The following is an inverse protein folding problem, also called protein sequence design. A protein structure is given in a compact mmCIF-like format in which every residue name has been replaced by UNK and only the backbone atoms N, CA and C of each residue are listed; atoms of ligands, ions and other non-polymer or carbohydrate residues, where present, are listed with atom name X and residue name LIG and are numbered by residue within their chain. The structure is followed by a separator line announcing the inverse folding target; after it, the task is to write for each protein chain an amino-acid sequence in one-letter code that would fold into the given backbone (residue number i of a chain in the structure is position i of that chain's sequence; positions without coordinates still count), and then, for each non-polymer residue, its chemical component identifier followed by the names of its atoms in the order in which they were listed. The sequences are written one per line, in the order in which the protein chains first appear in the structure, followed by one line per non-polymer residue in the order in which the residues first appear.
data_IF_108484298574
#
_entry.id   IF_108484298574
#
_cell.length_a   1.000
_cell.length_b   1.000
_cell.length_c   1.000
_cell.angle_alpha   90.00
_cell.angle_beta   90.00
_cell.angle_gamma   90.00
#
_symmetry.space_group_name_H-M   'P 1'
#
loop_
_entity.id
_entity.type
_entity.pdbx_description
1 polymer ?
#
# COMPACT_ATOMS: atom_id res chain seq x y z
N UNK A 1 -1.87 -20.39 12.61
CA UNK A 1 -0.75 -21.92 13.03
C UNK A 1 0.39 -21.67 12.15
N UNK A 2 0.98 -20.90 13.17
CA UNK A 2 2.45 -20.21 12.80
C UNK A 2 3.20 -21.13 13.57
N UNK A 3 4.29 -21.96 13.13
CA UNK A 3 5.28 -22.86 14.21
C UNK A 3 6.33 -22.57 14.19
N UNK A 4 7.41 -21.96 14.77
CA UNK A 4 9.16 -22.43 15.34
C UNK A 4 9.25 -23.80 14.99
N UNK A 5 9.91 -24.48 14.49
CA UNK A 5 10.34 -25.72 14.13
C UNK A 5 11.98 -25.62 15.14
N UNK A 6 11.93 -25.94 16.57
CA UNK A 6 13.34 -26.54 16.43
C UNK A 6 13.48 -27.91 15.75
N UNK A 7 15.06 -28.32 15.93
CA UNK A 7 15.38 -29.86 15.98
C UNK A 7 14.90 -30.97 16.55
N UNK A 8 14.16 -30.81 17.53
CA UNK A 8 13.34 -31.62 18.15
C UNK A 8 11.74 -31.83 18.29
N UNK A 9 11.25 -31.12 17.54
CA UNK A 9 9.98 -31.26 16.95
C UNK A 9 9.53 -32.51 16.02
N UNK A 10 9.34 -33.51 16.35
CA UNK A 10 8.93 -34.96 15.33
C UNK A 10 7.35 -34.29 14.88
N UNK A 11 6.34 -34.14 15.17
CA UNK A 11 5.62 -33.92 14.72
C UNK A 11 5.69 -32.64 14.08
N UNK A 12 5.92 -31.65 14.02
CA UNK A 12 6.36 -30.67 13.02
C UNK A 12 6.91 -31.28 12.00
N UNK A 13 8.20 -31.66 11.64
CA UNK A 13 8.66 -32.37 10.56
C UNK A 13 7.76 -33.42 10.01
N UNK A 14 6.87 -34.39 10.65
CA UNK A 14 5.98 -35.33 9.85
C UNK A 14 4.94 -34.45 9.07
N UNK A 15 4.48 -33.35 9.76
CA UNK A 15 3.58 -32.58 9.15
C UNK A 15 4.47 -31.85 8.19
N UNK A 16 5.75 -31.59 8.19
CA UNK A 16 6.55 -30.91 6.87
C UNK A 16 6.35 -31.58 5.53
N UNK A 17 6.74 -33.28 5.95
CA UNK A 17 7.45 -33.69 5.15
C UNK A 17 6.02 -34.42 4.34
N UNK A 18 4.82 -34.23 5.06
CA UNK A 18 3.21 -34.61 4.42
C UNK A 18 2.71 -33.22 3.37
N UNK A 19 3.52 -32.53 3.93
CA UNK A 19 3.26 -31.00 2.79
C UNK A 19 2.01 -30.25 3.23
N UNK A 20 1.68 -30.33 4.45
CA UNK A 20 0.87 -29.68 5.52
C UNK A 20 1.31 -28.43 6.02
N UNK A 21 2.65 -27.82 5.25
CA UNK A 21 3.18 -27.08 6.21
C UNK A 21 3.90 -26.00 4.98
N UNK A 22 3.73 -24.43 4.84
CA UNK A 22 4.63 -23.71 4.59
C UNK A 22 5.86 -23.48 4.19
N UNK A 23 6.96 -23.17 3.54
CA UNK A 23 7.79 -22.75 4.65
C UNK A 23 8.07 -21.12 4.61
N UNK A 24 8.05 -20.73 5.40
CA UNK A 24 8.18 -19.02 5.08
C UNK A 24 9.80 -18.73 5.74
N UNK A 25 10.27 -19.24 6.19
CA UNK A 25 11.99 -18.95 6.52
C UNK A 25 12.70 -20.34 7.18
N UNK A 26 13.95 -20.19 7.51
CA UNK A 26 14.64 -21.59 7.32
C UNK A 26 14.23 -22.17 8.91
N UNK A 27 13.28 -21.66 9.88
CA UNK A 27 12.76 -22.52 11.17
C UNK A 27 11.39 -21.46 11.42
N UNK A 28 10.73 -21.07 10.06
CA UNK A 28 9.45 -20.77 10.54
C UNK A 28 8.51 -21.36 9.02
N UNK A 29 7.31 -21.72 9.76
CA UNK A 29 6.40 -22.72 8.80
C UNK A 29 4.88 -22.15 9.33
N UNK A 30 4.20 -22.30 8.27
CA UNK A 30 2.58 -22.16 8.55
C UNK A 30 1.86 -22.92 7.63
N UNK A 31 0.62 -23.17 8.48
CA UNK A 31 -0.43 -24.02 7.56
C UNK A 31 -0.74 -23.83 6.25
N UNK A 32 -0.33 -25.38 5.58
CA UNK A 32 -0.27 -25.26 4.02
C UNK A 32 -2.68 -24.82 3.50
N UNK A 33 -3.15 -25.44 4.37
CA UNK A 33 -4.61 -25.39 4.43
C UNK A 33 -5.04 -23.97 5.05
N UNK A 34 -4.77 -22.96 5.56
CA UNK A 34 -4.89 -21.77 5.81
C UNK A 34 -4.21 -20.79 4.87
N UNK A 35 -3.15 -20.72 4.72
CA UNK A 35 -1.62 -20.62 4.03
C UNK A 35 -2.68 -20.04 2.00
N UNK A 36 -3.13 -21.25 1.54
CA UNK A 36 -3.88 -21.42 0.46
C UNK A 36 -5.94 -20.49 0.53
N UNK A 37 -5.95 -20.08 1.85
CA UNK A 37 -7.04 -19.34 1.61
C UNK A 37 -6.63 -17.30 1.65
N UNK A 38 -5.70 -17.36 2.46
CA UNK A 38 -5.04 -16.07 2.06
C UNK A 38 -4.91 -15.33 1.70
N UNK A 39 -5.52 -14.17 1.21
CA UNK A 39 -4.81 -13.42 -0.02
C UNK A 39 -3.73 -12.92 -0.25
N UNK A 40 -3.17 -12.29 -1.52
CA UNK A 40 -1.72 -11.92 -1.68
C UNK A 40 -1.21 -10.90 -1.03
N UNK A 41 -1.61 -9.85 -0.47
CA UNK A 41 -1.32 -8.94 0.50
C UNK A 41 -0.83 -9.61 2.44
N UNK A 42 -1.95 -10.66 2.18
CA UNK A 42 -1.95 -11.23 3.76
C UNK A 42 -0.79 -12.32 4.15
N UNK A 43 -0.28 -12.98 2.97
CA UNK A 43 0.98 -13.82 2.12
C UNK A 43 2.11 -12.93 2.06
N UNK A 44 2.19 -12.18 2.02
CA UNK A 44 3.41 -11.05 1.40
C UNK A 44 3.62 -10.22 3.05
N UNK A 45 2.81 -10.12 3.77
CA UNK A 45 3.03 -9.47 5.09
C UNK A 45 3.64 -10.52 5.92
N UNK A 46 2.85 -11.92 5.79
CA UNK A 46 3.56 -12.74 7.03
C UNK A 46 4.51 -13.09 6.57
N UNK A 47 5.37 -13.31 5.26
CA UNK A 47 6.57 -13.67 4.83
C UNK A 47 8.02 -12.71 5.40
N UNK A 48 7.12 -11.62 5.29
CA UNK A 48 7.93 -10.17 6.05
C UNK A 48 7.97 -10.46 7.81
N UNK A 49 6.73 -10.35 8.10
CA UNK A 49 7.04 -10.95 9.66
C UNK A 49 7.82 -11.81 10.27
N UNK A 50 7.80 -13.02 9.37
CA UNK A 50 8.48 -14.11 9.73
C UNK A 50 10.06 -13.93 9.53
N UNK A 51 10.28 -12.74 8.59
CA UNK A 51 11.61 -12.84 8.07
C UNK A 51 12.01 -12.17 9.60
N UNK A 52 11.78 -11.15 9.78
CA UNK A 52 11.77 -10.21 10.94
C UNK A 52 12.37 -10.71 12.60
N UNK A 53 11.03 -11.44 12.50
CA UNK A 53 11.74 -12.84 13.50
C UNK A 53 12.73 -13.69 13.69
N UNK A 54 13.21 -14.41 12.33
CA UNK A 54 14.37 -14.71 11.87
C UNK A 54 15.10 -14.53 12.27
N UNK A 55 15.29 -13.01 12.33
CA UNK A 55 16.30 -11.74 11.92
C UNK A 55 16.81 -11.44 13.36
N UNK A 56 17.96 -11.50 14.10
CA UNK A 56 17.80 -10.85 15.33
C UNK A 56 18.39 -9.12 15.49
N UNK A 57 19.05 -9.00 14.08
CA UNK A 57 19.68 -7.51 14.12
C UNK A 57 19.63 -6.46 12.72
N UNK A 58 18.88 -7.28 11.44
CA UNK A 58 18.09 -7.05 10.62
C UNK A 58 16.78 -6.22 10.65
N UNK A 59 16.44 -4.88 9.49
CA UNK A 59 15.75 -3.99 9.89
C UNK A 59 15.01 -4.28 8.35
N UNK A 60 13.98 -4.49 8.43
CA UNK A 60 12.66 -4.75 7.51
C UNK A 60 12.93 -3.31 7.17
N UNK A 61 12.50 -3.28 5.45
CA UNK A 61 13.57 -1.49 4.52
C UNK A 61 11.91 -1.91 3.37
N UNK A 62 12.76 -0.75 2.72
CA UNK A 62 11.36 -0.69 1.53
C UNK A 62 9.65 -0.93 1.77
N UNK A 63 9.56 -2.10 0.56
CA UNK A 63 8.11 -2.94 0.42
C UNK A 63 8.16 -3.73 1.60
N UNK A 64 9.07 -4.36 2.32
CA UNK A 64 8.96 -5.03 3.39
C UNK A 64 8.37 -4.30 4.76
N UNK A 65 9.08 -3.37 5.32
CA UNK A 65 8.18 -2.42 6.30
C UNK A 65 7.15 -1.44 5.58
N UNK A 66 6.89 -1.11 4.29
CA UNK A 66 5.65 -1.23 4.05
C UNK A 66 4.46 -1.74 4.51
N UNK A 67 4.76 -2.98 3.76
CA UNK A 67 3.81 -3.95 4.01
C UNK A 67 3.47 -4.21 5.68
N UNK A 68 4.36 -3.89 6.93
CA UNK A 68 4.09 -4.26 8.23
C UNK A 68 3.46 -2.79 8.86
N UNK A 69 3.78 -1.45 8.21
CA UNK A 69 2.95 -0.05 8.34
C UNK A 69 2.09 0.35 7.91
N UNK A 70 1.57 -0.69 7.23
CA UNK A 70 0.08 -0.44 6.25
C UNK A 70 0.30 0.75 4.73
N UNK A 71 1.25 1.11 4.60
CA UNK A 71 2.21 2.05 3.63
C UNK A 71 2.32 1.48 2.09
N UNK A 72 1.20 2.36 1.01
CA UNK A 72 1.05 1.77 -0.04
C UNK A 72 2.14 1.25 -0.97
N UNK A 73 1.70 0.18 -1.69
CA UNK A 73 2.91 0.46 -2.82
C UNK A 73 2.40 -0.84 -3.90
N UNK A 74 2.38 -0.09 -5.19
CA UNK A 74 1.77 -1.14 -6.29
C UNK A 74 2.53 -1.77 -6.83
N UNK A 75 4.09 -1.98 -5.58
CA UNK A 75 5.26 -3.22 -6.44
C UNK A 75 4.50 -4.60 -6.19
N UNK A 76 4.95 -5.50 -7.08
CA UNK A 76 4.14 -6.80 -6.71
C UNK A 76 5.37 -8.15 -6.92
N UNK A 77 5.51 -8.95 -6.79
CA UNK A 77 6.59 -9.82 -6.66
C UNK A 77 8.13 -9.54 -5.64
N UNK A 78 7.71 -8.53 -5.15
CA UNK A 78 9.22 -8.64 -4.43
C UNK A 78 9.82 -8.94 -3.42
N UNK A 79 11.07 -9.38 -2.95
CA UNK A 79 11.84 -9.95 -2.23
C UNK A 79 11.53 -9.30 -1.33
N UNK A 80 11.78 -10.29 -0.01
CA UNK A 80 11.42 -9.65 1.55
C UNK A 80 13.30 -8.63 1.59
N UNK A 81 13.22 -7.36 1.79
CA UNK A 81 14.19 -7.23 1.87
C UNK A 81 14.52 -6.69 3.62
N UNK A 82 15.77 -6.42 4.32
CA UNK A 82 16.24 -6.56 4.83
C UNK A 82 17.88 -5.66 4.80
N UNK A 83 17.97 -4.69 5.58
CA UNK A 83 18.71 -3.93 6.08
C UNK A 83 19.91 -3.97 7.61
N UNK A 84 20.80 -4.55 6.93
CA UNK A 84 21.83 -5.37 7.69
C UNK A 84 22.70 -4.36 7.91
N UNK A 85 23.32 -3.75 9.49
CA UNK A 85 24.15 -2.67 9.46
C UNK A 85 25.48 -2.69 9.39
N UNK A 86 25.89 -3.85 9.83
CA UNK A 86 27.18 -3.98 9.67
C UNK A 86 27.74 -5.92 9.60
N UNK A 87 28.76 -6.04 8.67
CA UNK A 87 29.00 -7.23 8.55
C UNK A 87 28.78 -7.91 6.76
N UNK A 88 29.45 -9.02 7.15
CA UNK A 88 29.11 -10.00 5.20
C UNK A 88 27.28 -10.29 5.39
N UNK A 89 26.58 -9.91 4.32
CA UNK A 89 25.25 -10.78 4.85
C UNK A 89 25.68 -11.92 5.37
N UNK A 90 24.37 -12.60 5.79
CA UNK A 90 24.34 -14.06 6.00
C UNK A 90 24.88 -14.54 5.02
N UNK A 91 26.22 -15.29 4.80
CA UNK A 91 26.41 -16.35 3.73
C UNK A 91 25.36 -17.05 2.94
N UNK A 92 25.01 -16.12 1.58
CA UNK A 92 24.26 -16.57 0.55
C UNK A 92 23.75 -18.01 -0.15
N UNK A 93 25.09 -19.09 0.66
CA UNK A 93 25.30 -19.89 0.54
C UNK A 93 24.09 -20.83 0.95
N UNK A 94 23.21 -21.32 0.08
CA UNK A 94 21.74 -21.60 0.38
C UNK A 94 20.96 -20.58 1.07
N UNK A 95 20.67 -19.45 0.04
CA UNK A 95 20.54 -18.26 0.77
C UNK A 95 18.34 -18.67 0.21
N UNK A 96 17.75 -17.98 0.78
CA UNK A 96 16.15 -18.48 0.48
C UNK A 96 15.57 -17.50 -0.93
N UNK A 97 15.55 -17.76 -1.53
CA UNK A 97 14.64 -17.03 -2.89
C UNK A 97 13.55 -16.32 -2.27
N UNK A 98 13.98 -15.05 -2.72
CA UNK A 98 12.96 -13.88 -1.97
C UNK A 98 13.10 -13.28 -0.80
N UNK A 99 14.87 -13.46 -0.63
CA UNK A 99 15.09 -12.71 0.17
C UNK A 99 16.49 -11.40 -0.02
N UNK A 100 16.00 -10.44 0.04
CA UNK A 100 17.68 -9.25 -0.14
C UNK A 100 18.00 -9.15 0.94
N UNK A 101 19.45 -8.97 1.27
CA UNK A 101 20.07 -8.39 1.87
C UNK A 101 20.46 -6.44 1.65
N UNK A 102 20.69 -5.82 1.89
CA UNK A 102 21.17 -4.55 1.91
C UNK A 102 21.89 -4.15 2.94
N UNK A 103 23.18 -3.54 2.41
CA UNK A 103 24.18 -3.10 3.63
C UNK A 103 24.03 -1.48 3.57
N UNK A 104 23.19 -1.24 4.82
CA UNK A 104 22.79 -0.40 5.18
C UNK A 104 22.60 0.02 6.70
N UNK A 105 22.63 1.00 7.28
CA UNK A 105 22.97 1.44 8.94
C UNK A 105 21.50 2.49 8.89
N UNK A 106 20.75 1.84 9.69
CA UNK A 106 19.28 2.62 10.03
C UNK A 106 18.88 3.08 11.50
N UNK A 107 19.19 4.32 11.47
CA UNK A 107 19.60 5.15 12.73
C UNK A 107 18.23 4.81 13.63
N UNK A 108 18.42 4.64 14.67
CA UNK A 108 17.35 4.13 16.23
C UNK A 108 15.83 4.90 15.52
N UNK A 109 15.96 6.25 15.55
CA UNK A 109 14.86 6.94 15.36
C UNK A 109 13.86 6.24 14.26
N UNK A 110 14.22 5.88 13.36
CA UNK A 110 13.62 5.29 12.19
C UNK A 110 13.25 3.98 12.28
N UNK A 111 13.52 3.21 13.35
CA UNK A 111 13.33 1.74 13.69
C UNK A 111 12.25 1.64 14.08
N UNK A 112 10.87 1.17 14.05
CA UNK A 112 9.73 0.80 14.96
C UNK A 112 10.31 -0.75 15.64
N UNK A 113 9.67 -1.19 17.12
CA UNK A 113 10.07 -2.48 17.41
C UNK A 113 8.48 -3.31 17.50
N UNK A 114 8.39 -4.07 17.17
CA UNK A 114 7.20 -5.19 16.75
C UNK A 114 7.55 -6.12 18.00
N UNK A 115 7.90 -6.67 19.06
CA UNK A 115 8.40 -7.52 19.51
C UNK A 115 9.77 -8.14 19.08
N UNK A 116 10.43 -9.17 18.40
CA UNK A 116 11.49 -9.35 17.63
C UNK A 116 11.38 -9.27 16.71
N UNK A 117 10.29 -8.25 16.03
CA UNK A 117 10.68 -7.68 14.58
C UNK A 117 11.04 -6.29 14.66
N UNK A 118 11.78 -5.88 13.72
CA UNK A 118 12.40 -4.62 13.19
C UNK A 118 12.06 -4.11 12.05
N UNK A 119 11.46 -2.80 11.88
CA UNK A 119 11.24 -2.22 10.67
C UNK A 119 11.42 -1.01 10.33
N UNK A 120 11.39 -0.04 9.59
CA UNK A 120 11.39 1.11 9.66
C UNK A 120 10.27 2.12 9.32
N UNK A 121 10.32 2.99 9.91
CA UNK A 121 8.79 4.19 10.45
C UNK A 121 8.42 3.90 9.41
N UNK A 122 6.72 4.88 9.46
CA UNK A 122 6.09 4.92 7.72
C UNK A 122 6.71 6.37 7.38
N UNK A 123 7.48 7.27 7.97
CA UNK A 123 7.81 8.44 6.88
C UNK A 123 9.59 7.69 6.75
N UNK A 124 10.18 7.08 7.28
CA UNK A 124 11.56 6.86 6.52
C UNK A 124 10.78 5.76 5.49
N UNK A 125 10.04 5.39 5.71
CA UNK A 125 9.61 3.65 4.55
C UNK A 125 9.35 4.56 3.49
N UNK A 126 8.33 5.35 3.15
CA UNK A 126 7.94 6.49 2.35
C UNK A 126 9.30 7.08 1.46
N UNK A 127 9.50 7.27 2.03
CA UNK A 127 11.03 8.00 1.41
C UNK A 127 12.48 6.87 1.00
N UNK A 128 12.66 6.10 1.80
CA UNK A 128 13.28 4.94 0.81
C UNK A 128 12.71 4.35 0.01
N UNK A 129 11.29 4.33 -0.06
CA UNK A 129 10.35 3.41 -0.90
C UNK A 129 10.54 4.79 -2.61
N UNK A 130 10.44 5.99 -2.29
CA UNK A 130 11.12 7.07 -3.31
C UNK A 130 12.61 7.24 -3.86
N UNK A 131 13.19 7.12 -2.82
CA UNK A 131 14.99 6.85 -3.04
C UNK A 131 15.05 5.71 -4.05
N UNK A 132 14.47 4.73 -4.32
CA UNK A 132 15.15 2.87 -4.47
C UNK A 132 14.04 2.93 -5.59
N UNK A 133 12.62 3.74 -5.60
CA UNK A 133 12.21 2.59 -6.76
C UNK A 133 11.22 3.94 -7.84
N UNK A 134 11.95 5.56 -7.22
CA UNK A 134 11.52 7.03 -8.28
C UNK A 134 10.40 7.36 -7.56
N UNK A 135 9.82 8.90 -8.17
CA UNK A 135 9.19 9.54 -7.97
C UNK A 135 7.43 9.07 -7.71
N UNK A 136 7.31 8.48 -8.54
CA UNK A 136 5.64 7.88 -8.79
C UNK A 136 5.56 6.59 -7.75
N UNK A 137 6.45 6.39 -7.18
CA UNK A 137 6.04 5.19 -6.22
C UNK A 137 6.23 6.00 -4.85
N UNK A 138 7.32 6.94 -4.97
CA UNK A 138 7.03 7.61 -3.61
C UNK A 138 6.64 8.43 -3.22
N UNK A 139 5.49 8.98 -4.68
CA UNK A 139 4.26 9.69 -4.04
C UNK A 139 3.10 8.90 -3.05
N UNK A 140 2.81 7.99 -3.92
CA UNK A 140 1.98 6.55 -3.51
C UNK A 140 2.33 6.12 -2.29
N UNK A 141 3.50 6.25 -1.58
CA UNK A 141 3.99 6.02 -0.21
C UNK A 141 3.77 6.92 0.50
N UNK A 142 3.86 8.10 0.39
CA UNK A 142 3.74 9.34 0.77
C UNK A 142 2.26 9.81 1.10
N UNK A 143 1.19 9.71 -0.22
CA UNK A 143 -0.36 10.20 0.13
C UNK A 143 -0.05 8.69 1.18
N UNK A 144 -0.28 7.61 1.30
CA UNK A 144 -0.37 6.82 2.01
C UNK A 144 -0.30 7.19 3.85
N UNK A 145 0.75 8.14 4.09
CA UNK A 145 1.09 8.04 4.76
C UNK A 145 0.61 9.44 5.30
N UNK A 146 0.31 10.41 4.74
CA UNK A 146 -0.69 11.67 4.59
C UNK A 146 -2.45 11.47 4.75
N UNK A 147 -2.14 10.32 4.04
CA UNK A 147 -4.30 10.13 3.68
C UNK A 147 -4.81 10.01 5.14
N UNK A 148 -6.18 10.52 4.93
CA UNK A 148 -7.18 10.36 5.92
C UNK A 148 -6.72 11.44 7.42
N UNK A 149 -5.80 12.27 7.23
CA UNK A 149 -5.66 12.94 8.71
C UNK A 149 -6.03 14.34 8.52
N UNK A 150 -6.46 15.05 9.92
CA UNK A 150 -6.79 16.34 9.50
C UNK A 150 -5.93 17.39 9.84
N UNK A 151 -5.59 18.90 9.18
CA UNK A 151 -5.03 19.66 8.80
C UNK A 151 -3.74 19.99 10.02
N UNK A 152 -4.02 19.45 11.21
CA UNK A 152 -2.73 19.92 12.53
C UNK A 152 -2.05 18.41 11.98
N UNK A 153 -2.27 17.85 12.43
CA UNK A 153 -1.41 16.49 11.63
C UNK A 153 -0.74 16.18 10.43
N UNK A 154 -1.65 16.69 9.42
CA UNK A 154 -1.08 16.50 7.98
C UNK A 154 0.01 17.41 7.74
N UNK A 155 0.34 18.44 8.65
CA UNK A 155 1.23 19.66 8.70
C UNK A 155 2.32 19.00 9.33
N UNK A 156 2.23 18.49 10.80
CA UNK A 156 3.09 17.76 10.83
C UNK A 156 3.77 17.13 9.83
N UNK A 157 3.03 15.90 9.80
CA UNK A 157 3.53 14.22 8.78
C UNK A 157 4.31 15.26 7.93
N UNK A 158 4.06 16.89 7.14
CA UNK A 158 5.08 16.96 6.14
C UNK A 158 6.03 17.86 6.96
N UNK A 159 6.31 18.18 7.96
CA UNK A 159 7.56 18.66 8.86
C UNK A 159 8.25 17.55 9.54
N UNK A 160 7.74 16.53 9.80
CA UNK A 160 8.43 15.50 9.75
C UNK A 160 9.13 14.47 8.36
N UNK A 161 8.63 14.70 7.60
CA UNK A 161 8.87 14.37 6.16
C UNK A 161 10.14 15.51 5.68
N UNK A 162 9.98 16.45 5.75
CA UNK A 162 10.81 17.76 5.02
C UNK A 162 11.85 17.38 6.04
N UNK A 163 12.03 17.07 7.41
CA UNK A 163 13.60 16.90 8.54
C UNK A 163 14.08 15.59 8.05
N UNK A 164 13.36 14.75 8.01
CA UNK A 164 13.79 13.19 7.61
C UNK A 164 14.38 13.38 5.91
N UNK A 165 13.98 14.35 5.05
CA UNK A 165 14.81 14.08 3.61
C UNK A 165 15.94 15.03 3.91
N UNK A 166 16.08 15.75 4.95
CA UNK A 166 17.20 16.68 5.16
C UNK A 166 18.18 15.70 5.80
N UNK A 167 17.84 15.26 6.89
CA UNK A 167 18.93 14.26 7.40
C UNK A 167 19.52 13.64 6.49
N UNK A 168 18.86 12.80 5.70
CA UNK A 168 19.47 12.35 4.03
C UNK A 168 19.88 12.84 3.42
N UNK A 169 20.29 13.91 3.45
CA UNK A 169 21.00 14.50 2.43
C UNK A 169 22.31 13.72 1.81
N UNK A 170 22.74 13.91 0.37
CA UNK A 170 23.92 13.15 0.16
C UNK A 170 23.42 11.68 0.07
N UNK A 171 22.61 10.75 0.50
CA UNK A 171 22.54 9.81 0.05
C UNK A 171 21.83 9.20 -1.20
N UNK A 172 22.08 8.00 -1.84
CA UNK A 172 21.59 7.68 -3.07
C UNK A 172 19.91 7.81 -3.27
N UNK A 173 19.88 8.44 -4.42
CA UNK A 173 18.11 8.52 -4.61
C UNK A 173 17.41 9.54 -4.25
N UNK A 174 18.13 10.75 -2.84
CA UNK A 174 16.87 11.60 -2.30
C UNK A 174 16.58 12.27 -3.18
N UNK A 175 16.91 12.79 -4.22
CA UNK A 175 16.51 13.51 -5.12
C UNK A 175 14.95 13.65 -5.19
N UNK A 176 15.04 12.37 -5.69
CA UNK A 176 13.50 11.63 -5.78
C UNK A 176 12.76 11.58 -4.53
N UNK A 177 12.96 11.21 -3.56
CA UNK A 177 12.05 11.94 -2.35
C UNK A 177 12.03 13.42 -2.58
N UNK A 178 12.91 14.48 -2.29
CA UNK A 178 12.37 15.98 -2.89
C UNK A 178 11.50 15.78 -3.93
N UNK A 179 11.34 15.08 -4.48
CA UNK A 179 10.72 15.70 -6.32
C UNK A 179 9.31 15.01 -5.86
N UNK A 180 9.04 13.78 -4.99
CA UNK A 180 7.94 13.28 -4.68
C UNK A 180 6.72 13.89 -3.52
N UNK A 181 7.75 14.42 -2.54
CA UNK A 181 6.81 15.45 -1.63
C UNK A 181 5.85 16.63 -1.61
N UNK A 182 6.41 17.31 -2.54
CA UNK A 182 5.53 18.58 -3.13
C UNK A 182 4.62 17.77 -4.08
N UNK A 183 4.44 16.57 -4.92
CA UNK A 183 3.37 15.64 -5.64
C UNK A 183 2.16 15.17 -4.76
N UNK A 184 2.82 14.98 -3.40
CA UNK A 184 2.15 14.00 -2.91
C UNK A 184 0.87 14.86 -2.10
N UNK A 185 -0.58 14.29 -1.83
CA UNK A 185 -1.95 14.62 -1.80
C UNK A 185 -2.51 13.83 -0.68
N UNK A 186 -3.30 14.16 0.34
CA UNK A 186 -3.72 13.63 1.55
C UNK A 186 -5.27 13.24 0.97
N UNK A 187 -5.71 13.52 -0.28
CA UNK A 187 -7.06 13.17 -0.66
C UNK A 187 -7.07 11.91 -1.65
N UNK A 188 -5.87 10.97 -1.58
CA UNK A 188 -6.38 9.65 -2.30
C UNK A 188 -6.74 8.97 -0.69
N UNK A 189 -7.38 7.93 -1.66
CA UNK A 189 -8.08 6.70 -0.61
C UNK A 189 -7.58 5.18 -0.84
N UNK A 190 -6.81 5.24 -2.18
CA UNK A 190 -6.33 3.98 -2.08
C UNK A 190 -4.77 4.50 -2.95
N UNK A 191 -3.82 3.33 -3.28
CA UNK A 191 -2.62 3.84 -4.15
C UNK A 191 -2.75 4.02 -5.36
N UNK A 192 -4.04 3.15 -6.06
CA UNK A 192 -4.42 3.12 -7.53
C UNK A 192 -4.88 4.67 -7.85
N UNK A 193 -5.25 5.57 -6.80
CA UNK A 193 -6.18 6.65 -6.79
C UNK A 193 -5.04 7.80 -6.83
N UNK A 194 -4.29 7.60 -6.25
CA UNK A 194 -2.63 8.19 -6.08
C UNK A 194 -1.92 8.36 -7.56
N UNK A 195 -2.06 6.55 -8.36
CA UNK A 195 -1.21 6.54 -9.54
C UNK A 195 -2.12 7.29 -10.52
N UNK A 196 -3.84 7.00 -10.96
CA UNK A 196 -4.43 7.73 -11.58
C UNK A 196 -4.24 9.43 -11.64
N UNK A 197 -4.25 10.20 -10.57
CA UNK A 197 -3.66 11.54 -10.07
C UNK A 197 -2.56 11.93 -10.64
N UNK A 198 -1.39 10.97 -10.85
CA UNK A 198 -0.06 11.15 -11.56
C UNK A 198 0.26 10.85 -12.63
N UNK A 199 -0.73 9.74 -13.46
CA UNK A 199 -1.42 9.80 -14.65
C UNK A 199 -2.23 11.21 -15.48
N UNK A 200 -3.20 11.67 -14.75
CA UNK A 200 -3.92 12.77 -15.08
C UNK A 200 -2.93 13.87 -15.07
N UNK A 201 -2.33 14.26 -14.01
CA UNK A 201 -1.17 15.42 -14.21
C UNK A 201 0.17 15.42 -14.75
N UNK A 202 0.52 13.76 -15.60
CA UNK A 202 1.14 13.70 -16.15
C UNK A 202 0.77 14.81 -17.85
N UNK A 203 -0.44 13.71 -18.09
CA UNK A 203 -1.19 14.37 -19.49
C UNK A 203 -2.21 15.59 -19.63
N UNK A 204 -2.00 16.55 -18.38
CA UNK A 204 -3.03 17.82 -18.47
C UNK A 204 -4.21 17.63 -18.22
N UNK A 205 -4.72 16.49 -18.08
CA UNK A 205 -6.03 16.73 -17.74
C UNK A 205 -6.70 16.76 -16.52
N UNK A 206 -7.38 18.33 -16.35
CA UNK A 206 -7.88 18.74 -15.34
C UNK A 206 -8.98 18.36 -14.63
N UNK A 207 -8.60 17.75 -13.55
CA UNK A 207 -9.72 17.10 -12.33
C UNK A 207 -9.79 17.63 -11.03
N UNK A 208 -10.45 17.40 -10.40
CA UNK A 208 -10.87 17.10 -9.06
C UNK A 208 -11.49 15.80 -7.92
N UNK A 209 -10.36 15.55 -7.12
CA UNK A 209 -10.24 15.04 -6.12
C UNK A 209 -11.43 14.91 -5.55
N UNK A 210 -11.75 13.28 -4.62
CA UNK A 210 -12.78 13.34 -4.01
C UNK A 210 -13.86 14.80 -3.88
N UNK A 211 -14.73 14.92 -5.01
CA UNK A 211 -15.76 15.65 -5.25
C UNK A 211 -17.19 14.92 -4.39
N UNK A 212 -17.68 15.63 -4.43
CA UNK A 212 -19.07 15.78 -3.88
C UNK A 212 -20.04 16.35 -4.43
N UNK A 213 -20.82 14.94 -5.18
CA UNK A 213 -22.00 15.54 -5.90
C UNK A 213 -23.20 15.00 -5.35
N UNK A 214 -24.21 15.92 -4.96
CA UNK A 214 -25.34 15.33 -4.16
C UNK A 214 -24.83 15.01 -3.33
N UNK A 215 -25.29 13.69 -2.75
CA UNK A 215 -25.03 13.18 -1.66
C UNK A 215 -23.78 12.38 -1.50
N UNK A 216 -23.47 12.21 -3.25
CA UNK A 216 -22.38 10.70 -3.19
C UNK A 216 -20.85 11.81 -3.14
N UNK A 217 -19.69 10.78 -2.76
CA UNK A 217 -18.17 11.55 -3.40
C UNK A 217 -17.88 10.42 -4.01
N UNK A 218 -17.16 11.23 -5.08
CA UNK A 218 -16.35 10.45 -6.01
C UNK A 218 -15.10 10.68 -6.63
N UNK A 219 -13.94 9.34 -6.90
CA UNK A 219 -12.79 9.72 -6.50
C UNK A 219 -12.02 10.70 -7.38
N UNK A 220 -12.88 10.98 -8.81
CA UNK A 220 -12.11 12.34 -9.42
C UNK A 220 -13.70 12.80 -10.15
N UNK A 221 -13.59 14.05 -10.46
CA UNK A 221 -14.56 14.12 -11.53
C UNK A 221 -13.80 15.36 -12.29
N UNK A 222 -13.77 15.16 -13.81
CA UNK A 222 -13.10 15.42 -15.01
C UNK A 222 -13.87 16.19 -15.61
N UNK A 223 -13.44 17.86 -15.52
CA UNK A 223 -14.29 18.96 -16.09
C UNK A 223 -15.78 18.77 -15.57
N UNK A 224 -17.00 19.17 -16.14
CA UNK A 224 -18.08 19.41 -15.19
C UNK A 224 -18.75 17.87 -14.99
N UNK A 225 -18.40 17.37 -15.71
CA UNK A 225 -19.76 15.66 -15.17
C UNK A 225 -19.14 14.91 -15.64
N UNK A 226 -17.78 14.30 -15.84
CA UNK A 226 -17.20 12.93 -15.82
C UNK A 226 -16.28 12.32 -14.88
N UNK A 227 -17.15 11.26 -14.21
CA UNK A 227 -17.24 10.95 -13.01
C UNK A 227 -15.88 9.94 -13.10
N UNK A 228 -14.82 9.56 -12.52
CA UNK A 228 -13.69 8.39 -12.92
C UNK A 228 -13.87 7.66 -11.10
N UNK A 229 -13.91 6.60 -11.41
CA UNK A 229 -13.79 5.74 -9.75
C UNK A 229 -12.47 4.31 -10.00
N UNK A 230 -12.60 4.71 -9.20
CA UNK A 230 -10.93 3.60 -9.38
C UNK A 230 -11.50 2.51 -8.53
N UNK A 231 -11.74 1.21 -8.65
CA UNK A 231 -12.20 0.27 -8.13
C UNK A 231 -11.24 -0.80 -7.92
N UNK A 232 -11.20 -1.54 -6.70
CA UNK A 232 -10.15 -3.03 -6.33
C UNK A 232 -11.11 -4.42 -7.27
N UNK A 233 -9.94 -4.82 -7.89
CA UNK A 233 -10.31 -5.63 -8.89
C UNK A 233 -11.06 -6.97 -7.53
N UNK A 234 -10.42 -7.00 -6.25
CA UNK A 234 -11.34 -7.79 -5.00
C UNK A 234 -12.48 -7.68 -4.74
N UNK A 235 -13.06 -6.75 -5.13
CA UNK A 235 -14.63 -6.47 -4.78
C UNK A 235 -15.52 -7.47 -5.78
N UNK A 236 -15.03 -8.02 -6.81
CA UNK A 236 -16.15 -8.63 -7.60
C UNK A 236 -16.36 -10.16 -7.37
N UNK A 237 -15.50 -11.31 -6.44
CA UNK A 237 -15.19 -12.10 -6.54
C UNK A 237 -16.33 -12.34 -5.94
N UNK A 238 -16.35 -11.89 -4.54
CA UNK A 238 -16.92 -12.05 -3.26
C UNK A 238 -17.85 -11.03 -2.96
N UNK A 239 -18.30 -10.18 -3.60
CA UNK A 239 -19.04 -8.83 -3.10
C UNK A 239 -20.47 -9.19 -3.03
N UNK A 240 -20.82 -9.19 -1.53
CA UNK A 240 -22.62 -9.22 -1.41
C UNK A 240 -23.52 -8.48 -2.24
N UNK A 241 -24.20 -8.80 -2.74
CA UNK A 241 -25.20 -8.36 -3.64
C UNK A 241 -26.05 -7.25 -3.61
N UNK A 242 -25.96 -6.42 -1.94
CA UNK A 242 -26.70 -5.40 -1.61
C UNK A 242 -25.05 -4.11 -2.38
N UNK A 243 -23.74 -4.72 -1.82
CA UNK A 243 -22.94 -3.83 -2.46
C UNK A 243 -22.99 -3.48 -3.68
N UNK A 244 -23.02 -4.75 -4.38
CA UNK A 244 -23.24 -4.27 -6.25
C UNK A 244 -24.76 -3.38 -6.27
N UNK A 245 -25.55 -3.35 -5.68
CA UNK A 245 -26.85 -3.08 -5.84
C UNK A 245 -26.62 -1.18 -5.34
N UNK A 246 -26.32 -1.17 -4.45
CA UNK A 246 -25.98 0.34 -4.09
C UNK A 246 -25.20 1.12 -5.09
N UNK A 247 -23.99 0.54 -5.62
CA UNK A 247 -23.01 1.03 -6.45
C UNK A 247 -23.97 1.12 -7.47
N UNK A 248 -24.61 0.21 -8.40
CA UNK A 248 -25.93 0.67 -9.46
C UNK A 248 -26.55 1.76 -9.52
N UNK A 249 -27.36 1.81 -8.07
CA UNK A 249 -27.94 2.94 -7.78
C UNK A 249 -27.14 4.21 -7.66
N UNK A 250 -26.27 3.98 -7.54
CA UNK A 250 -24.93 5.49 -7.89
C UNK A 250 -24.70 5.76 -8.68
N UNK A 251 -24.60 5.08 -9.54
CA UNK A 251 -24.31 5.36 -10.68
C UNK A 251 -25.67 5.66 -12.06
N UNK A 252 -26.53 5.33 -11.59
CA UNK A 252 -27.42 5.10 -12.15
C UNK A 252 -28.05 6.93 -11.47
N UNK A 253 -28.14 7.21 -10.28
CA UNK A 253 -28.39 8.45 -10.08
C UNK A 253 -27.43 9.51 -10.47
N UNK A 254 -26.25 8.98 -10.41
CA UNK A 254 -25.28 10.17 -11.62
C UNK A 254 -25.85 10.25 -12.78
N UNK A 255 -26.07 8.87 -13.26
CA UNK A 255 -26.01 9.32 -14.95
C UNK A 255 -27.71 9.89 -15.02
N UNK A 256 -28.80 9.87 -14.20
CA UNK A 256 -29.99 10.69 -14.17
C UNK A 256 -29.87 12.22 -13.92
N UNK A 257 -28.86 12.25 -13.44
CA UNK A 257 -28.07 13.56 -13.16
C UNK A 257 -27.50 14.09 -13.88
N UNK A 258 -26.85 13.99 -15.19
CA UNK A 258 -25.95 14.14 -16.44
C UNK A 258 -24.59 13.93 -16.20
N UNK A 259 -24.29 13.02 -15.03
CA UNK A 259 -22.16 12.72 -15.01
C UNK A 259 -22.70 11.17 -16.07
N UNK A 260 -22.00 11.05 -16.63
CA UNK A 260 -20.81 10.09 -17.63
C UNK A 260 -20.08 9.30 -15.66
N UNK A 261 -20.24 7.92 -16.07
CA UNK A 261 -19.30 7.51 -14.72
C UNK A 261 -18.34 6.18 -15.66
N UNK A 262 -17.07 6.38 -14.92
CA UNK A 262 -16.30 5.61 -16.38
C UNK A 262 -15.54 4.57 -14.42
N UNK A 263 -15.29 3.47 -14.81
CA UNK A 263 -14.50 2.66 -13.74
C UNK A 263 -13.15 1.83 -14.20
N UNK A 264 -12.52 2.38 -13.84
CA UNK A 264 -10.96 1.70 -13.61
C UNK A 264 -10.95 0.64 -12.54
N UNK A 265 -10.22 -0.54 -12.98
CA UNK A 265 -9.74 -1.70 -11.88
C UNK A 265 -8.13 -1.48 -11.65
N UNK A 266 -8.07 -2.06 -11.03
CA UNK A 266 -6.48 -2.39 -10.88
C UNK A 266 -5.63 -3.22 -11.99
N UNK A 267 -6.34 -3.94 -12.39
CA UNK A 267 -5.70 -4.31 -13.66
C UNK A 267 -5.92 -3.29 -14.90
N UNK A 268 -6.29 -2.45 -15.18
CA UNK A 268 -6.09 -1.11 -16.16
C UNK A 268 -5.02 -0.30 -16.06
N UNK A 269 -4.41 -0.56 -14.57
CA UNK A 269 -2.95 -0.26 -14.37
C UNK A 269 -1.78 -0.67 -14.65
N UNK A 270 -2.35 -2.02 -14.86
CA UNK A 270 -0.91 -2.34 -15.22
C UNK A 270 -0.49 -2.65 -17.00
N UNK A 271 -1.50 -1.94 -18.31
CA UNK A 271 -1.45 -2.01 -19.13
C UNK A 271 -0.90 -0.39 -19.93
N UNK A 272 -1.04 -0.12 -20.72
CA UNK A 272 -0.76 0.94 -21.24
C UNK A 272 -0.98 2.51 -20.77
N UNK A 273 -0.68 3.50 -20.38
CA UNK A 273 -1.10 4.42 -19.55
C UNK A 273 -1.54 5.23 -20.55
N UNK A 274 -1.33 5.25 -21.97
CA UNK A 274 -1.80 6.02 -23.10
C UNK A 274 -3.16 5.45 -23.52
N UNK A 275 -3.95 4.17 -22.85
CA UNK A 275 -4.96 3.43 -23.16
C UNK A 275 -5.83 4.18 -22.08
N UNK A 276 -5.24 4.17 -20.87
CA UNK A 276 -6.03 4.52 -19.66
C UNK A 276 -6.81 6.48 -20.17
N UNK A 277 -6.02 7.15 -20.74
CA UNK A 277 -6.05 8.50 -20.74
C UNK A 277 -6.93 8.68 -22.42
N UNK A 278 -6.81 7.81 -23.34
CA UNK A 278 -7.98 7.73 -24.38
C UNK A 278 -9.11 7.15 -23.98
N UNK A 279 -9.14 6.05 -22.98
CA UNK A 279 -10.47 6.34 -22.61
C UNK A 279 -11.35 7.25 -22.00
N UNK A 280 -10.75 7.89 -21.35
CA UNK A 280 -10.97 9.30 -20.12
C UNK A 280 -10.98 10.42 -21.63
N UNK A 281 -10.36 10.57 -22.57
CA UNK A 281 -10.76 11.52 -23.71
C UNK A 281 -11.79 11.44 -24.32
N UNK A 282 -11.69 10.18 -24.64
CA UNK A 282 -13.56 9.58 -25.50
C UNK A 282 -14.85 9.71 -24.41
N UNK A 283 -14.50 9.48 -23.10
CA UNK A 283 -15.52 9.58 -22.14
C UNK A 283 -15.93 11.22 -22.12
N UNK A 284 -14.97 12.53 -21.87
CA UNK A 284 -15.00 13.40 -21.97
C UNK A 284 -15.92 14.18 -22.60
N UNK A 285 -15.51 14.41 -23.89
CA UNK A 285 -16.44 15.17 -25.17
C UNK A 285 -18.06 14.74 -25.31
N UNK A 286 -18.40 13.12 -24.71
CA UNK A 286 -19.81 13.41 -24.42
C UNK A 286 -20.51 13.93 -23.81
N UNK A 287 -19.93 14.67 -22.79
CA UNK A 287 -20.28 15.23 -21.52
C UNK A 287 -20.67 16.45 -22.35
N UNK A 288 -22.45 16.97 -22.06
CA UNK A 288 -22.88 18.39 -22.74
C UNK A 288 -23.07 19.03 -21.19
N UNK A 289 -22.97 20.03 -21.35
CA UNK A 289 -22.68 21.58 -20.36
C UNK A 289 -24.28 20.94 -19.20
N UNK A 290 -23.89 20.51 -17.97
CA UNK A 290 -25.26 20.77 -17.27
C UNK A 290 -24.96 21.78 -16.40
N UNK A 291 -26.45 22.38 -15.54
CA UNK A 291 -26.22 23.19 -14.72
C UNK A 291 -25.20 22.90 -13.40
N UNK A 292 -24.78 23.84 -12.89
CA UNK A 292 -23.55 23.70 -11.88
C UNK A 292 -24.27 23.58 -10.62
N UNK A 293 -24.15 21.79 -10.37
CA UNK A 293 -24.45 21.49 -8.67
C UNK A 293 -23.34 22.26 -8.07
N UNK A 294 -23.90 22.62 -7.00
CA UNK A 294 -23.10 23.41 -6.01
C UNK A 294 -22.20 21.96 -5.34
N UNK A 295 -20.87 22.35 -5.87
CA UNK A 295 -20.03 21.50 -4.71
C UNK A 295 -19.94 21.75 -3.28
N UNK A 296 -20.44 21.33 -2.46
CA UNK A 296 -20.36 22.34 -0.93
C UNK A 296 -18.73 21.15 -0.25
N UNK A 297 -18.02 21.83 0.01
CA UNK A 297 -17.24 21.01 0.34
C UNK A 297 -17.45 20.19 1.88
N UNK A 298 -17.97 19.54 1.94
CA UNK A 298 -18.39 19.01 3.87
C UNK A 298 -16.64 18.84 3.71
N UNK A 299 -16.75 19.27 5.44
CA UNK A 299 -15.75 18.77 6.38
C UNK A 299 -15.53 17.34 6.01
N UNK A 300 -14.14 16.98 6.05
CA UNK A 300 -13.57 15.57 5.74
C UNK A 300 -13.92 15.26 7.06
N UNK A 301 -14.49 13.95 7.51
CA UNK A 301 -14.57 13.03 8.62
C UNK A 301 -13.32 12.43 8.01
N UNK A 302 -12.13 12.68 8.78
CA UNK A 302 -10.65 11.64 9.26
C UNK A 302 -11.58 10.23 9.09
N UNK A 303 -11.24 9.53 8.10
CA UNK A 303 -11.38 7.96 8.36
C UNK A 303 -9.91 7.70 8.62
N UNK A 304 -9.84 7.01 10.42
CA UNK A 304 -8.99 7.39 11.05
C UNK A 304 -7.64 6.76 10.64
N UNK A 305 -6.77 7.14 11.58
CA UNK A 305 -5.54 6.78 10.97
C UNK A 305 -5.24 4.98 10.74
N UNK A 306 -4.45 5.45 9.68
CA UNK A 306 -4.27 4.49 8.56
C UNK A 306 -4.21 3.20 8.71
N UNK A 307 -5.58 2.29 8.89
CA UNK A 307 -5.47 1.44 9.02
C UNK A 307 -3.86 0.62 9.44
N UNK A 308 -4.02 0.54 10.03
CA UNK A 308 -3.20 -0.98 10.06
C UNK A 308 -3.88 -2.02 10.09
N UNK A 309 -2.86 -2.57 8.83
CA UNK A 309 -3.88 -4.11 7.84
C UNK A 309 -4.45 -4.71 8.88
N UNK A 310 -5.45 -4.59 9.52
CA UNK A 310 -6.46 -5.20 10.61
C UNK A 310 -6.67 -7.11 10.08
N UNK A 311 -5.28 -7.33 10.59
CA UNK A 311 -4.89 -8.86 10.41
C UNK A 311 -6.15 -9.77 10.47
N UNK A 312 -6.97 -10.26 10.01
CA UNK A 312 -7.79 -11.34 10.37
C UNK A 312 -7.76 -11.58 11.86
N UNK A 313 -8.46 -12.06 12.53
CA UNK A 313 -8.85 -12.40 14.20
C UNK A 313 -7.38 -13.84 14.42
N UNK A 314 -7.86 -14.95 13.41
CA UNK A 314 -6.60 -15.87 13.21
C UNK A 314 -5.25 -15.80 12.31
N UNK A 315 -5.35 -14.81 11.79
CA UNK A 315 -3.44 -13.98 11.81
C UNK A 315 -3.48 -12.73 12.87
N UNK A 316 -3.54 -12.42 13.92
CA UNK A 316 -3.55 -11.37 15.08
C UNK A 316 -3.06 -12.61 15.71
N UNK A 317 -3.88 -13.64 16.02
CA UNK A 317 -2.81 -14.49 16.98
C UNK A 317 -1.71 -15.26 16.15
N UNK A 318 -1.73 -15.57 15.15
CA UNK A 318 -0.56 -16.25 14.85
C UNK A 318 0.58 -15.42 14.92
N UNK A 319 0.56 -14.10 14.77
CA UNK A 319 1.15 -13.11 14.75
C UNK A 319 1.66 -12.92 16.20
N UNK A 320 0.86 -12.81 17.88
CA UNK A 320 0.86 -12.72 18.87
C UNK A 320 1.67 -14.02 19.15
N UNK A 321 1.81 -15.24 18.77
CA UNK A 321 1.91 -16.46 19.22
C UNK A 321 3.43 -16.05 18.53
N UNK A 322 4.17 -15.81 17.63
CA UNK A 322 5.59 -15.05 17.39
C UNK A 322 6.13 -14.34 18.30
N UNK A 323 5.03 -13.29 18.36
CA UNK A 323 5.72 -12.02 19.82
C UNK A 323 6.37 -13.02 20.96
N UNK A 324 5.38 -14.01 21.91
CA UNK A 324 5.84 -14.84 22.90
C UNK A 324 7.46 -15.19 22.69
N UNK A 325 8.17 -14.76 23.51
CA UNK A 325 9.75 -14.95 23.95
C UNK A 325 9.85 -16.65 23.58
#
# INVERSE_FOLDING_TARGET
DLRRVSSVDTETHRRISDGEMVQLTKSIYFCAATWKKLKEYQRAFLRCYAAGCQSRRAVLIDCSAARLNGVWTIARGEPVTLAVPNGRPASIKGGWTGYEYRHRQIPEADIIYDGPVRYTNAIRTAIDIARERGVREGVIAIDSVLSGHGDHLYEELLHQFRATIARLAGTKGIANARKALPLASRLSDSPYESLLRLILDAHGVPYRTQAVIGRYRVDFLIGDNLVVEVDGWEKYEEVPHDVLRKQRVRDDWLAEHGYKVLHFYTNDFWGDEDDLIQRIRNAWPAARRLLPVQVKPKGFTPIGPGRSVALPPDLQEAVDMLRRP
#
